data_IF_017429324084
#
_entry.id   IF_017429324084
#
_cell.length_a   1.000
_cell.length_b   1.000
_cell.length_c   1.000
_cell.angle_alpha   90.00
_cell.angle_beta   90.00
_cell.angle_gamma   90.00
#
_symmetry.space_group_name_H-M   'P 1'
#
loop_
_entity.id
_entity.type
_entity.pdbx_description
1 polymer ?
#
# COMPACT_ATOMS: atom_id res chain seq x y z
N UNK A 1 23.31 9.34 81.14
CA UNK A 1 22.52 9.71 80.32
C UNK A 1 23.22 10.22 78.96
N UNK A 2 23.45 9.69 77.74
CA UNK A 2 22.56 9.42 76.73
C UNK A 2 23.09 8.63 75.47
N UNK A 3 22.96 7.43 75.82
CA UNK A 3 22.42 6.68 74.56
C UNK A 3 22.59 6.74 73.01
N UNK A 4 23.44 5.44 72.22
CA UNK A 4 23.01 5.78 70.79
C UNK A 4 22.77 4.55 70.62
N UNK A 5 21.59 4.58 69.72
CA UNK A 5 20.53 3.67 69.07
C UNK A 5 20.95 3.27 67.28
N UNK A 6 21.35 2.52 66.75
CA UNK A 6 20.89 1.91 66.05
C UNK A 6 20.13 2.34 64.79
N UNK A 7 20.97 2.49 63.48
CA UNK A 7 20.69 2.35 62.16
C UNK A 7 20.43 1.21 62.04
N UNK A 8 18.83 0.78 60.87
CA UNK A 8 18.43 -0.16 60.59
C UNK A 8 17.11 -0.22 60.01
N UNK A 9 16.75 0.68 58.91
CA UNK A 9 15.31 1.17 58.65
C UNK A 9 14.70 1.31 57.66
N UNK A 10 16.05 1.61 56.32
CA UNK A 10 15.88 2.42 55.26
C UNK A 10 16.00 1.33 54.00
N UNK A 11 16.48 0.24 54.20
CA UNK A 11 16.71 -0.48 52.64
C UNK A 11 15.54 -1.55 52.69
N UNK A 12 14.44 -1.84 53.17
CA UNK A 12 13.63 -2.93 52.96
C UNK A 12 12.41 -2.26 52.36
N UNK A 13 12.23 -0.70 52.35
CA UNK A 13 10.92 -0.72 51.60
C UNK A 13 11.31 0.03 49.60
N UNK A 14 12.33 -0.26 49.43
CA UNK A 14 12.37 -0.15 48.16
C UNK A 14 12.72 -1.56 47.45
N UNK A 15 12.80 -2.17 48.25
CA UNK A 15 12.42 -3.74 47.23
C UNK A 15 10.74 -4.44 46.67
N UNK A 16 10.16 -4.10 47.74
CA UNK A 16 8.27 -4.32 47.31
C UNK A 16 7.99 -3.76 46.16
N UNK A 17 8.29 -2.93 45.72
CA UNK A 17 7.20 -2.07 44.26
C UNK A 17 7.46 -2.00 42.89
N UNK A 18 8.59 -3.56 42.70
CA UNK A 18 8.77 -3.52 41.83
C UNK A 18 8.68 -4.85 40.90
N UNK A 19 8.08 -5.93 41.43
CA UNK A 19 7.24 -7.19 41.12
C UNK A 19 6.00 -7.54 41.22
N UNK A 20 5.23 -6.12 40.96
CA UNK A 20 4.00 -6.45 40.57
C UNK A 20 2.91 -6.12 39.20
N UNK A 21 4.38 -5.31 38.49
CA UNK A 21 3.54 -4.57 36.90
C UNK A 21 4.47 -5.67 36.08
N UNK A 22 4.38 -6.45 36.03
CA UNK A 22 5.07 -7.64 34.85
C UNK A 22 3.73 -8.63 34.53
N UNK A 23 3.09 -8.42 34.78
CA UNK A 23 1.68 -9.17 34.19
C UNK A 23 1.62 -8.97 32.95
N UNK A 24 2.67 -9.80 31.84
CA UNK A 24 2.83 -9.59 30.19
C UNK A 24 1.27 -9.74 29.82
N UNK A 25 1.06 -8.60 29.44
CA UNK A 25 -0.45 -8.91 28.54
C UNK A 25 -0.04 -9.44 27.07
N UNK A 26 -0.02 -11.36 27.36
CA UNK A 26 0.07 -11.39 25.98
C UNK A 26 -0.09 -10.55 24.51
N UNK A 27 0.40 -10.11 23.40
CA UNK A 27 -0.12 -9.32 22.61
C UNK A 27 -1.92 -10.32 21.87
N UNK A 28 -2.74 -9.96 22.30
CA UNK A 28 -4.58 -9.66 22.03
C UNK A 28 -4.03 -10.09 20.56
N UNK A 29 -4.16 -11.66 20.12
CA UNK A 29 -4.27 -11.52 18.60
C UNK A 29 -4.88 -10.78 17.74
N UNK A 30 -4.45 -9.92 17.16
CA UNK A 30 -5.14 -9.20 16.15
C UNK A 30 -6.27 -9.40 15.71
N UNK A 31 -7.81 -8.85 16.24
CA UNK A 31 -8.82 -9.12 15.71
C UNK A 31 -8.97 -8.87 14.52
N UNK A 32 -9.62 -10.56 13.63
CA UNK A 32 -9.92 -10.56 12.50
C UNK A 32 -10.57 -9.08 11.52
N UNK A 33 -9.75 -8.48 10.60
CA UNK A 33 -10.64 -7.71 9.90
C UNK A 33 -11.76 -7.89 9.18
N UNK A 34 -12.51 -7.26 9.24
CA UNK A 34 -14.16 -7.98 8.79
C UNK A 34 -14.10 -7.07 7.62
N UNK A 35 -14.36 -7.51 6.51
CA UNK A 35 -14.34 -7.61 5.25
C UNK A 35 -15.38 -7.19 4.29
N UNK A 36 -16.08 -6.41 3.62
CA UNK A 36 -16.79 -6.69 2.53
C UNK A 36 -16.45 -6.57 1.46
N UNK A 37 -17.56 -6.85 0.60
CA UNK A 37 -17.20 -5.89 -0.98
C UNK A 37 -17.00 -5.42 -0.93
N UNK A 38 -18.33 -4.27 -0.61
CA UNK A 38 -18.01 -2.66 -0.30
C UNK A 38 -16.64 -1.85 -0.13
N UNK A 39 -16.08 -2.66 1.41
CA UNK A 39 -14.91 -2.17 1.47
C UNK A 39 -13.93 -2.58 0.77
N UNK A 40 -13.84 -3.50 0.76
CA UNK A 40 -12.47 -3.85 -0.07
C UNK A 40 -12.51 -2.99 -1.31
N UNK A 41 -13.61 -2.91 -2.03
CA UNK A 41 -13.62 -2.12 -3.35
C UNK A 41 -13.38 -0.43 -2.92
N UNK A 42 -13.72 0.19 -1.68
CA UNK A 42 -14.08 1.35 -1.48
C UNK A 42 -12.08 1.47 -1.17
N UNK A 43 -11.59 0.34 -0.34
CA UNK A 43 -10.64 0.59 0.13
C UNK A 43 -9.23 -0.08 -1.26
N UNK A 44 -9.65 -0.82 -2.00
CA UNK A 44 -8.82 -1.06 -3.39
C UNK A 44 -8.55 0.72 -4.18
N UNK A 45 -9.97 1.30 -4.34
CA UNK A 45 -9.95 2.55 -5.33
C UNK A 45 -8.73 3.43 -4.41
N UNK A 46 -8.91 3.97 -3.40
CA UNK A 46 -8.05 4.44 -2.49
C UNK A 46 -6.69 4.52 -2.10
N UNK A 47 -6.38 3.21 -1.30
CA UNK A 47 -5.49 3.07 -0.17
C UNK A 47 -4.18 2.00 -0.34
N UNK A 48 -4.61 1.28 -1.90
CA UNK A 48 -3.12 0.92 -2.38
C UNK A 48 -1.96 1.25 -2.82
N UNK A 49 -0.90 0.24 -2.56
CA UNK A 49 0.23 1.00 -2.99
C UNK A 49 0.34 1.42 -4.57
N UNK A 50 -0.65 0.66 -5.31
CA UNK A 50 -0.18 1.04 -6.97
C UNK A 50 -0.88 1.94 -7.52
N UNK A 51 -2.39 2.78 -6.77
CA UNK A 51 -2.33 3.88 -6.75
C UNK A 51 -2.03 5.08 -5.93
N UNK A 52 -1.45 4.76 -4.36
CA UNK A 52 -0.33 5.59 -4.15
C UNK A 52 0.52 6.11 -5.49
N UNK A 53 0.95 5.07 -6.27
CA UNK A 53 2.33 5.46 -7.26
C UNK A 53 2.23 5.83 -8.51
N UNK A 54 0.69 6.44 -8.68
CA UNK A 54 -0.18 6.12 -9.39
C UNK A 54 -0.21 7.78 -9.39
N UNK A 55 -0.70 8.36 -8.37
CA UNK A 55 -1.14 9.54 -7.79
C UNK A 55 0.35 10.25 -7.45
N UNK A 56 1.46 9.58 -6.92
CA UNK A 56 2.38 10.76 -7.22
C UNK A 56 3.79 10.90 -8.66
N UNK A 57 3.07 9.89 -9.63
CA UNK A 57 3.51 10.29 -10.96
C UNK A 57 2.67 11.37 -11.44
N UNK A 58 1.53 11.77 -11.05
CA UNK A 58 0.21 12.97 -11.46
C UNK A 58 1.26 14.23 -11.13
N UNK A 59 1.40 13.43 -9.55
CA UNK A 59 2.10 15.33 -8.44
C UNK A 59 3.33 15.58 -9.09
N UNK A 60 4.00 14.60 -9.89
CA UNK A 60 5.57 14.78 -10.53
C UNK A 60 5.14 15.06 -11.68
N UNK A 61 4.41 15.10 -12.49
CA UNK A 61 3.10 15.41 -13.74
C UNK A 61 3.40 17.15 -13.20
N UNK A 62 2.36 17.25 -12.47
CA UNK A 62 2.04 19.08 -12.22
C UNK A 62 3.31 19.73 -11.73
N UNK A 63 4.31 18.96 -11.12
CA UNK A 63 5.33 19.73 -10.89
C UNK A 63 6.22 20.65 -12.16
N UNK A 64 6.36 19.49 -13.19
CA UNK A 64 6.52 19.59 -14.44
C UNK A 64 5.99 20.49 -14.87
N UNK A 65 4.84 20.91 -14.96
CA UNK A 65 3.88 22.18 -15.68
C UNK A 65 4.54 23.32 -14.87
N UNK A 66 4.42 23.27 -13.17
CA UNK A 66 4.93 24.20 -12.87
C UNK A 66 6.64 24.77 -12.83
N UNK A 67 6.91 23.75 -13.15
CA UNK A 67 8.49 24.43 -13.73
C UNK A 67 8.52 24.57 -14.91
N UNK A 68 7.93 24.09 -16.06
CA UNK A 68 7.70 24.71 -17.46
C UNK A 68 7.32 26.08 -17.22
N UNK A 69 6.11 26.33 -16.00
CA UNK A 69 5.82 27.92 -16.34
C UNK A 69 6.73 28.72 -15.95
N UNK A 70 7.56 28.47 -14.96
CA UNK A 70 8.95 29.46 -14.56
C UNK A 70 9.76 29.96 -15.40
N UNK A 71 9.64 29.43 -16.45
CA UNK A 71 10.62 29.96 -17.86
C UNK A 71 9.67 31.12 -18.13
N UNK A 72 8.13 31.45 -17.65
CA UNK A 72 7.55 32.52 -17.90
C UNK A 72 7.92 34.10 -16.83
N UNK A 73 8.06 33.13 -15.88
CA UNK A 73 8.00 34.13 -14.73
C UNK A 73 9.68 34.57 -14.90
N UNK A 74 10.00 36.23 -14.18
CA UNK A 74 11.27 36.19 -13.77
C UNK A 74 12.05 35.88 -13.37
N UNK A 75 12.96 35.38 -13.50
CA UNK A 75 14.54 34.49 -13.22
C UNK A 75 15.35 35.52 -12.23
N UNK A 76 15.60 35.26 -10.70
CA UNK A 76 16.39 36.10 -9.97
C UNK A 76 17.18 35.58 -9.94
N UNK A 77 18.38 35.90 -9.51
CA UNK A 77 19.79 35.38 -9.03
C UNK A 77 20.65 36.27 -8.44
N UNK A 78 21.48 35.16 -7.47
CA UNK A 78 22.37 36.27 -6.69
C UNK A 78 23.50 35.62 -6.80
N UNK A 79 24.41 36.20 -7.13
CA UNK A 79 26.04 35.67 -6.51
C UNK A 79 26.80 36.52 -5.58
N UNK A 80 27.27 35.86 -4.84
CA UNK A 80 28.44 36.76 -4.13
C UNK A 80 29.99 35.78 -3.77
N UNK A 81 30.83 36.44 -4.36
CA UNK A 81 32.21 36.01 -4.00
C UNK A 81 33.28 36.75 -3.20
N UNK A 82 33.81 36.22 -2.52
CA UNK A 82 35.21 36.97 -2.00
C UNK A 82 36.75 36.35 -2.83
N UNK A 83 37.45 37.25 -3.31
CA UNK A 83 38.53 37.04 -3.88
C UNK A 83 40.04 37.24 -3.17
N UNK A 84 40.88 37.01 -2.27
CA UNK A 84 42.41 37.44 -2.02
C UNK A 84 42.94 37.57 -3.71
N UNK A 85 43.18 38.99 -4.01
CA UNK A 85 43.92 38.93 -5.48
C UNK A 85 45.45 39.84 -4.85
N UNK A 86 46.53 39.44 -5.59
CA UNK A 86 47.97 39.66 -5.89
C UNK A 86 48.33 40.34 -7.24
N UNK A 87 48.11 41.49 -7.41
CA UNK A 87 48.99 41.95 -8.78
C UNK A 87 50.19 42.19 -9.02
N UNK A 88 50.78 41.38 -9.88
CA UNK A 88 51.96 41.38 -10.06
C UNK A 88 52.10 41.96 -11.65
N UNK A 89 52.59 43.14 -11.60
CA UNK A 89 52.73 44.29 -12.69
C UNK A 89 53.50 43.80 -13.88
N UNK A 90 54.34 42.43 -13.55
CA UNK A 90 55.63 41.28 -14.24
C UNK A 90 54.74 40.95 -15.24
N UNK A 91 53.35 40.29 -14.67
CA UNK A 91 52.89 39.53 -15.32
C UNK A 91 51.70 40.07 -16.67
N UNK A 92 51.74 41.61 -16.88
CA UNK A 92 51.07 41.49 -17.34
C UNK A 92 52.09 42.82 -18.37
N UNK A 93 52.95 42.70 -18.31
CA UNK A 93 54.22 43.19 -18.87
C UNK A 93 54.79 45.06 -18.83
N UNK A 94 54.39 45.35 -18.08
CA UNK A 94 54.48 46.61 -17.49
C UNK A 94 55.05 46.84 -15.98
N UNK A 95 56.13 47.43 -16.21
CA UNK A 95 57.24 47.77 -15.28
C UNK A 95 57.56 49.44 -14.65
N UNK A 96 57.15 50.08 -13.43
CA UNK A 96 57.48 51.34 -13.47
C UNK A 96 58.46 51.87 -12.55
N UNK A 97 59.95 52.34 -12.89
CA UNK A 97 60.69 52.68 -11.49
C UNK A 97 59.95 52.92 -10.56
N UNK A 98 60.31 52.45 -9.49
CA UNK A 98 59.90 52.57 -8.12
C UNK A 98 58.61 52.26 -8.05
N UNK A 99 57.91 51.18 -8.18
CA UNK A 99 56.90 51.10 -8.12
C UNK A 99 57.08 49.52 -7.79
N UNK A 100 56.58 49.03 -6.63
CA UNK A 100 56.58 47.34 -6.00
C UNK A 100 55.93 46.54 -7.09
N UNK A 101 56.75 45.43 -7.45
CA UNK A 101 56.05 45.06 -8.63
C UNK A 101 55.07 43.72 -8.34
N UNK A 102 54.87 43.36 -6.99
CA UNK A 102 53.95 42.60 -6.54
C UNK A 102 53.31 43.26 -5.48
N UNK A 103 51.82 43.58 -5.87
CA UNK A 103 50.87 44.49 -4.94
C UNK A 103 50.06 43.24 -3.72
N UNK A 104 50.32 43.63 -3.34
CA UNK A 104 50.03 42.21 -1.85
C UNK A 104 48.55 42.23 -1.71
N UNK A 105 48.17 40.78 -0.98
CA UNK A 105 46.89 40.70 -1.08
C UNK A 105 45.90 41.61 -0.79
N UNK A 106 44.85 41.92 -1.38
CA UNK A 106 43.45 42.97 -1.28
C UNK A 106 42.68 41.91 -1.27
N UNK A 107 41.58 42.02 -0.32
CA UNK A 107 40.48 41.67 -0.28
C UNK A 107 39.37 42.39 -1.33
N UNK A 108 39.00 41.29 -2.38
CA UNK A 108 38.08 42.17 -3.51
C UNK A 108 36.59 40.98 -2.63
N UNK A 109 35.73 41.81 -2.58
CA UNK A 109 34.27 41.46 -2.50
C UNK A 109 33.33 41.94 -3.21
N UNK A 110 32.41 40.99 -3.94
CA UNK A 110 31.32 40.92 -4.86
C UNK A 110 30.48 40.37 -4.78
N UNK A 111 29.21 41.50 -5.00
CA UNK A 111 27.80 41.08 -4.41
C UNK A 111 26.72 41.46 -6.01
N UNK A 112 26.55 40.54 -6.06
CA UNK A 112 25.30 40.83 -7.08
C UNK A 112 24.25 40.19 -7.40
N UNK A 113 23.11 40.98 -7.52
CA UNK A 113 21.58 40.88 -8.32
C UNK A 113 21.21 40.82 -9.15
N UNK A 114 20.77 40.02 -10.33
CA UNK A 114 20.35 40.15 -11.45
C UNK A 114 18.81 39.05 -11.16
N UNK A 115 18.18 40.19 -12.00
CA UNK A 115 16.93 40.08 -12.64
C UNK A 115 16.15 39.97 -13.97
N UNK A 116 16.48 38.69 -14.69
CA UNK A 116 16.04 38.44 -16.19
C UNK A 116 14.57 37.84 -16.33
N UNK A 117 13.99 38.76 -17.05
CA UNK A 117 12.32 38.44 -17.36
C UNK A 117 12.42 38.54 -19.11
N UNK A 118 11.52 37.01 -19.87
CA UNK A 118 11.68 37.01 -20.96
C UNK A 118 10.36 38.17 -21.25
N UNK A 119 10.31 38.46 -21.68
CA UNK A 119 8.68 39.38 -22.38
C UNK A 119 8.03 38.55 -23.40
N UNK A 120 8.50 37.92 -24.47
CA UNK A 120 7.82 36.93 -25.29
C UNK A 120 8.92 35.63 -25.07
N UNK A 121 8.19 34.64 -25.29
CA UNK A 121 8.66 33.26 -26.18
C UNK A 121 7.74 32.40 -26.08
N UNK A 122 7.36 31.98 -27.70
CA UNK A 122 6.49 31.06 -28.01
C UNK A 122 6.94 29.62 -27.75
N UNK A 123 7.76 29.39 -27.72
CA UNK A 123 8.55 27.86 -27.08
C UNK A 123 9.06 27.76 -25.90
N UNK A 124 8.86 28.69 -25.28
CA UNK A 124 8.55 28.73 -23.59
C UNK A 124 6.48 28.35 -23.39
N UNK A 125 5.75 28.87 -23.98
CA UNK A 125 4.40 28.65 -24.11
C UNK A 125 4.05 27.24 -24.49
N UNK A 126 4.68 26.72 -25.58
CA UNK A 126 4.49 25.41 -25.78
C UNK A 126 4.77 24.49 -25.52
N UNK A 127 6.00 24.56 -24.33
CA UNK A 127 6.43 23.88 -23.77
C UNK A 127 5.37 23.52 -22.27
N UNK A 128 4.91 24.74 -21.66
CA UNK A 128 3.78 24.51 -20.68
C UNK A 128 2.69 23.87 -21.41
N UNK A 129 2.11 24.09 -22.33
CA UNK A 129 1.05 23.50 -23.10
C UNK A 129 1.32 22.00 -22.73
N UNK A 130 2.77 21.67 -23.38
CA UNK A 130 2.81 20.19 -23.84
C UNK A 130 2.84 19.33 -22.55
N UNK A 131 3.48 20.62 -21.55
CA UNK A 131 3.51 19.51 -20.20
C UNK A 131 2.13 19.54 -19.33
N UNK A 132 1.46 20.55 -19.44
CA UNK A 132 -0.06 20.33 -19.29
C UNK A 132 -1.01 19.17 -19.75
N UNK A 133 -0.74 18.62 -21.15
CA UNK A 133 -1.13 17.05 -21.52
C UNK A 133 -0.11 16.20 -20.87
N UNK A 134 0.52 16.59 -20.98
CA UNK A 134 1.46 15.27 -20.00
C UNK A 134 0.53 14.97 -18.72
N UNK A 135 0.34 15.85 -18.16
CA UNK A 135 -0.32 15.59 -16.53
C UNK A 135 -1.79 15.66 -16.65
N UNK A 136 -2.14 15.83 -17.67
CA UNK A 136 -3.86 15.48 -17.97
C UNK A 136 -3.82 13.96 -18.35
N UNK A 137 -3.13 13.08 -19.03
CA UNK A 137 -2.27 11.84 -19.82
C UNK A 137 -2.06 11.09 -18.19
N UNK A 138 -1.05 11.69 -17.28
CA UNK A 138 -0.58 11.15 -16.03
C UNK A 138 -1.83 11.18 -15.38
N UNK A 139 -3.19 11.70 -15.24
CA UNK A 139 -4.16 11.74 -14.65
C UNK A 139 -5.03 10.59 -14.88
N UNK A 140 -5.39 10.92 -16.46
CA UNK A 140 -6.12 9.52 -17.21
C UNK A 140 -5.46 8.16 -16.33
N UNK A 141 -4.20 7.99 -17.02
CA UNK A 141 -3.58 6.54 -16.27
C UNK A 141 -3.67 6.03 -14.77
N UNK A 142 -3.85 7.29 -14.42
CA UNK A 142 -3.94 6.79 -12.29
C UNK A 142 -5.60 6.56 -12.48
N UNK A 143 -6.34 7.27 -12.95
CA UNK A 143 -7.56 6.47 -13.24
C UNK A 143 -7.72 4.85 -13.59
N UNK A 144 -6.93 4.59 -14.73
CA UNK A 144 -6.89 3.28 -15.25
C UNK A 144 -6.58 2.51 -14.13
N UNK A 145 -4.99 3.07 -13.27
CA UNK A 145 -4.47 2.54 -12.19
C UNK A 145 -5.55 1.89 -11.25
N UNK A 146 -6.48 3.14 -10.89
CA UNK A 146 -7.68 2.79 -10.13
C UNK A 146 -8.58 1.52 -10.25
N UNK A 147 -8.86 2.10 -11.41
CA UNK A 147 -10.02 0.82 -11.81
C UNK A 147 -9.51 -0.96 -11.81
N UNK A 148 -8.03 -0.62 -12.31
CA UNK A 148 -7.39 -2.05 -12.49
C UNK A 148 -7.36 -2.72 -10.80
N UNK A 149 -6.68 -1.96 -10.21
CA UNK A 149 -7.04 -2.17 -8.75
C UNK A 149 -8.12 -2.42 -7.91
N UNK A 150 -9.17 -1.98 -8.57
CA UNK A 150 -10.67 -2.01 -7.53
C UNK A 150 -10.96 -3.29 -8.63
N UNK A 151 -10.66 -3.75 -9.93
CA UNK A 151 -11.21 -5.32 -10.56
C UNK A 151 -10.47 -6.05 -10.00
N UNK A 152 -8.91 -6.26 -9.71
CA UNK A 152 -8.34 -6.97 -9.37
C UNK A 152 -8.49 -7.76 -7.76
N UNK A 153 -9.08 -6.45 -6.88
CA UNK A 153 -9.51 -7.04 -5.45
C UNK A 153 -11.29 -7.57 -5.75
N UNK A 154 -11.55 -6.98 -6.62
CA UNK A 154 -13.23 -7.40 -6.82
C UNK A 154 -13.47 -9.22 -6.94
N UNK A 155 -12.43 -9.17 -7.93
CA UNK A 155 -12.13 -10.66 -8.12
C UNK A 155 -11.51 -11.49 -7.23
N UNK A 156 -10.70 -11.13 -6.47
CA UNK A 156 -9.86 -11.31 -5.76
C UNK A 156 -10.92 -12.12 -4.71
N UNK A 157 -11.35 -10.91 -4.03
CA UNK A 157 -12.76 -10.87 -3.27
C UNK A 157 -13.71 -12.14 -3.45
N UNK A 158 -14.36 -12.43 -4.45
CA UNK A 158 -15.47 -13.22 -5.11
C UNK A 158 -14.73 -14.36 -4.85
N UNK A 159 -13.93 -14.52 -5.37
CA UNK A 159 -12.89 -15.91 -5.68
C UNK A 159 -13.00 -16.41 -3.90
N UNK A 160 -12.20 -16.07 -3.28
CA UNK A 160 -11.96 -15.67 -1.42
C UNK A 160 -13.83 -16.08 -0.83
N UNK A 161 -14.83 -15.46 -1.18
CA UNK A 161 -15.81 -16.08 -0.84
C UNK A 161 -16.93 -17.03 -0.91
N UNK A 162 -16.13 -17.81 -2.53
CA UNK A 162 -16.32 -18.67 -2.81
C UNK A 162 -15.66 -20.20 -2.21
N UNK A 163 -14.48 -19.83 -1.96
CA UNK A 163 -13.72 -20.81 -1.28
C UNK A 163 -14.18 -20.73 0.35
N UNK A 164 -14.58 -19.96 0.71
CA UNK A 164 -14.72 -19.66 2.31
C UNK A 164 -16.33 -20.96 1.94
N UNK A 165 -17.40 -20.59 1.01
CA UNK A 165 -18.42 -21.21 0.71
C UNK A 165 -18.05 -22.71 0.42
N UNK A 166 -17.57 -23.35 -0.03
CA UNK A 166 -16.61 -24.59 0.26
C UNK A 166 -16.07 -25.48 0.62
N UNK A 167 -15.16 -24.49 1.96
CA UNK A 167 -15.56 -24.79 2.74
C UNK A 167 -16.53 -25.54 3.92
N UNK A 168 -17.22 -24.69 3.95
CA UNK A 168 -18.78 -24.74 4.61
C UNK A 168 -18.77 -25.67 3.81
N UNK A 169 -19.40 -26.33 2.61
CA UNK A 169 -19.52 -27.38 2.07
C UNK A 169 -19.28 -28.34 2.47
N UNK A 170 -17.86 -28.38 2.34
CA UNK A 170 -17.20 -30.12 2.71
C UNK A 170 -16.99 -30.11 4.25
N UNK A 171 -16.95 -29.03 5.06
CA UNK A 171 -17.64 -29.30 6.45
C UNK A 171 -18.70 -30.46 6.45
N UNK A 172 -20.07 -30.02 6.21
CA UNK A 172 -20.87 -30.97 6.17
C UNK A 172 -21.09 -31.90 5.43
N UNK A 173 -20.41 -32.07 4.42
CA UNK A 173 -19.82 -33.59 3.73
C UNK A 173 -19.22 -34.53 4.99
N UNK A 174 -18.02 -33.23 5.27
CA UNK A 174 -17.40 -34.43 6.41
C UNK A 174 -18.18 -35.28 7.48
N UNK A 175 -19.56 -34.45 8.10
CA UNK A 175 -20.18 -34.22 9.01
C UNK A 175 -21.06 -35.63 8.45
N UNK A 176 -21.49 -35.28 7.53
CA UNK A 176 -22.70 -36.62 7.13
C UNK A 176 -21.77 -37.93 6.72
N UNK A 177 -20.43 -37.85 6.21
CA UNK A 177 -19.38 -39.19 6.14
C UNK A 177 -18.98 -39.63 7.71
N UNK A 178 -19.51 -39.20 8.68
CA UNK A 178 -19.28 -38.80 10.37
C UNK A 178 -20.42 -40.08 10.44
N UNK A 179 -21.23 -39.64 10.58
CA UNK A 179 -22.70 -40.14 10.80
C UNK A 179 -22.98 -41.62 9.87
N UNK A 180 -22.58 -41.40 8.60
CA UNK A 180 -22.47 -42.89 7.97
C UNK A 180 -21.49 -44.21 8.88
N UNK A 181 -20.01 -43.40 9.12
CA UNK A 181 -19.28 -44.55 9.64
C UNK A 181 -19.97 -44.98 11.01
N UNK A 182 -20.80 -43.96 11.99
CA UNK A 182 -21.26 -44.58 13.03
C UNK A 182 -22.62 -45.79 12.43
N UNK A 183 -23.56 -45.31 11.96
CA UNK A 183 -24.61 -45.79 10.96
C UNK A 183 -23.89 -47.38 10.97
N UNK A 184 -22.90 -47.30 9.99
CA UNK A 184 -22.30 -48.38 9.56
C UNK A 184 -22.04 -49.61 10.36
N UNK A 185 -21.27 -48.78 11.84
CA UNK A 185 -20.80 -49.48 13.11
C UNK A 185 -21.73 -50.11 13.92
N UNK A 186 -23.28 -49.54 14.14
CA UNK A 186 -24.31 -49.83 14.25
C UNK A 186 -25.03 -51.22 13.77
N UNK A 187 -25.11 -51.13 12.35
CA UNK A 187 -25.43 -52.05 11.62
C UNK A 187 -24.54 -53.73 11.95
N UNK A 188 -23.26 -53.13 12.11
CA UNK A 188 -22.34 -54.01 11.68
C UNK A 188 -22.64 -54.96 13.44
N UNK A 189 -22.86 -54.03 14.00
CA UNK A 189 -22.71 -54.57 16.05
C UNK A 189 -24.46 -55.36 15.56
N UNK A 190 -25.38 -55.09 15.40
CA UNK A 190 -26.94 -55.77 15.30
C UNK A 190 -26.67 -56.89 14.32
N UNK A 191 -25.34 -57.25 13.82
CA UNK A 191 -25.15 -58.37 12.77
C UNK A 191 -25.81 -58.23 11.23
N UNK A 192 -26.70 -57.32 11.28
CA UNK A 192 -27.13 -56.56 9.68
C UNK A 192 -26.84 -56.37 8.41
N UNK A 193 -25.34 -55.85 8.68
CA UNK A 193 -24.05 -55.48 7.47
C UNK A 193 -22.66 -56.12 7.67
N UNK A 194 -22.07 -56.38 6.77
CA UNK A 194 -20.59 -56.89 6.94
C UNK A 194 -19.27 -56.05 6.69
N UNK A 195 -18.35 -56.24 7.91
CA UNK A 195 -17.94 -55.24 7.77
C UNK A 195 -17.11 -54.44 7.09
N UNK A 196 -16.98 -55.25 5.82
CA UNK A 196 -16.55 -54.20 4.83
C UNK A 196 -17.30 -52.59 4.92
N UNK A 197 -18.79 -53.03 4.92
CA UNK A 197 -18.98 -52.07 4.61
C UNK A 197 -18.99 -50.82 5.46
N UNK A 198 -18.65 -51.10 6.47
CA UNK A 198 -17.62 -49.66 7.90
C UNK A 198 -16.45 -49.48 7.10
N UNK A 199 -15.74 -50.36 6.78
CA UNK A 199 -14.47 -49.52 5.94
C UNK A 199 -14.56 -49.33 5.02
N UNK A 200 -15.52 -49.16 3.90
CA UNK A 200 -16.15 -48.30 2.48
C UNK A 200 -16.21 -47.02 3.29
N UNK A 201 -17.16 -46.85 4.30
CA UNK A 201 -17.72 -45.93 4.75
C UNK A 201 -16.52 -45.18 5.89
N UNK A 202 -15.99 -45.54 6.24
CA UNK A 202 -14.55 -45.19 7.25
C UNK A 202 -13.72 -44.39 5.81
N UNK A 203 -13.19 -45.24 4.77
CA UNK A 203 -12.85 -44.64 3.33
C UNK A 203 -13.51 -43.22 2.76
N UNK A 204 -14.65 -43.20 2.82
CA UNK A 204 -15.50 -42.15 2.37
C UNK A 204 -15.27 -40.62 3.28
N UNK A 205 -14.96 -41.54 5.00
CA UNK A 205 -15.03 -40.36 5.74
C UNK A 205 -13.26 -39.79 5.48
N UNK A 206 -12.37 -40.54 5.60
CA UNK A 206 -11.12 -39.94 5.17
C UNK A 206 -10.98 -39.18 3.75
N UNK A 207 -11.49 -39.99 3.08
CA UNK A 207 -11.99 -38.98 2.06
C UNK A 207 -12.42 -37.50 1.69
N UNK A 208 -13.28 -37.29 2.67
CA UNK A 208 -14.19 -35.92 2.99
C UNK A 208 -13.02 -35.40 3.83
N UNK A 209 -12.49 -35.83 5.04
CA UNK A 209 -11.66 -34.88 5.57
C UNK A 209 -10.70 -34.53 4.66
N UNK A 210 -9.91 -35.33 3.79
CA UNK A 210 -8.71 -35.18 2.79
C UNK A 210 -9.21 -33.54 1.98
N UNK A 211 -10.39 -33.81 1.43
CA UNK A 211 -10.74 -32.63 0.66
C UNK A 211 -11.48 -31.16 1.60
N UNK A 212 -12.04 -31.64 3.11
CA UNK A 212 -12.07 -30.38 3.59
C UNK A 212 -10.74 -29.79 3.96
N UNK A 213 -9.49 -30.72 4.24
CA UNK A 213 -8.24 -29.91 4.44
C UNK A 213 -7.77 -29.20 2.97
N UNK A 214 -8.24 -29.60 1.88
CA UNK A 214 -7.55 -29.07 0.63
C UNK A 214 -8.39 -27.47 0.48
N UNK A 215 -9.54 -27.75 0.64
CA UNK A 215 -10.69 -26.59 1.02
C UNK A 215 -10.42 -25.35 1.59
N UNK A 216 -9.71 -25.62 3.14
CA UNK A 216 -9.64 -25.15 4.45
C UNK A 216 -7.90 -24.20 3.24
N UNK A 217 -7.15 -24.95 3.11
CA UNK A 217 -5.98 -24.43 2.21
C UNK A 217 -5.72 -23.43 1.24
N UNK A 218 -7.32 -24.01 0.56
CA UNK A 218 -7.84 -23.02 -0.56
C UNK A 218 -8.42 -21.68 0.00
N UNK A 219 -9.07 -21.55 1.12
CA UNK A 219 -9.72 -20.42 1.86
C UNK A 219 -8.67 -19.62 2.34
N UNK A 220 -7.01 -20.15 3.02
CA UNK A 220 -5.59 -19.58 3.24
C UNK A 220 -5.18 -18.95 2.45
N UNK A 221 -5.22 -19.48 1.38
CA UNK A 221 -4.63 -18.76 0.02
C UNK A 221 -5.41 -17.66 -0.50
N UNK A 222 -6.81 -18.26 -0.91
CA UNK A 222 -7.70 -16.68 -1.20
C UNK A 222 -7.62 -15.69 -0.40
N UNK A 223 -7.55 -15.71 1.13
CA UNK A 223 -7.00 -14.42 2.04
C UNK A 223 -5.93 -14.13 1.97
N UNK A 224 -4.72 -14.53 1.59
CA UNK A 224 -4.21 -14.07 1.58
C UNK A 224 -3.54 -13.36 0.17
N UNK A 225 -4.04 -13.72 -1.09
CA UNK A 225 -4.72 -13.27 -2.23
C UNK A 225 -5.28 -11.77 -1.94
N UNK A 226 -6.59 -12.02 -1.15
CA UNK A 226 -7.65 -10.30 -0.95
C UNK A 226 -6.30 -9.73 -0.46
N UNK A 227 -5.82 -10.31 0.64
CA UNK A 227 -4.28 -8.89 1.55
C UNK A 227 -3.66 -8.46 0.71
N UNK A 228 -2.48 -9.40 -0.30
CA UNK A 228 -1.99 -8.62 -1.62
C UNK A 228 -2.55 -7.47 -2.53
N UNK A 229 -3.77 -7.86 -2.80
CA UNK A 229 -4.69 -6.99 -4.02
C UNK A 229 -5.06 -5.48 -3.27
N UNK A 230 -5.15 -5.93 -1.97
CA UNK A 230 -5.38 -4.55 -1.32
C UNK A 230 -3.77 -3.99 -0.13
N UNK A 231 -2.98 -4.39 -0.78
CA UNK A 231 -1.63 -3.91 -0.27
C UNK A 231 -1.69 -3.86 1.27
N UNK A 232 -2.36 -5.00 1.97
CA UNK A 232 -2.39 -5.05 3.37
C UNK A 232 -0.99 -6.04 3.40
N UNK A 233 -0.54 -6.47 4.67
CA UNK A 233 0.35 -7.56 5.20
C UNK A 233 -0.63 -9.04 5.07
N UNK A 234 0.10 -10.28 4.10
CA UNK A 234 -0.30 -11.05 4.26
C UNK A 234 -0.65 -12.02 5.08
N UNK A 235 -0.16 -11.53 6.76
CA UNK A 235 -0.41 -12.30 7.87
C UNK A 235 -1.83 -11.83 8.22
N UNK A 236 -2.62 -10.10 7.86
CA UNK A 236 -3.22 -9.63 8.15
C UNK A 236 -4.76 -11.04 8.43
N UNK A 237 -5.25 -11.09 9.82
CA UNK A 237 -6.32 -12.04 9.56
C UNK A 237 -7.81 -11.65 9.10
N UNK A 238 -8.23 -11.90 7.87
CA UNK A 238 -9.37 -11.42 7.20
C UNK A 238 -10.66 -12.38 7.10
N UNK A 239 -11.56 -11.77 7.80
CA UNK A 239 -12.97 -12.17 8.20
C UNK A 239 -13.87 -12.17 7.01
N UNK A 240 -14.24 -12.41 6.04
CA UNK A 240 -15.47 -11.79 4.77
C UNK A 240 -16.96 -11.96 5.71
N UNK A 241 -17.60 -11.09 5.70
CA UNK A 241 -18.65 -10.55 5.60
C UNK A 241 -19.87 -10.93 4.82
N UNK A 242 -19.60 -10.85 3.51
CA UNK A 242 -20.61 -11.03 2.41
C UNK A 242 -21.12 -12.79 2.32
N UNK A 243 -22.35 -13.04 1.36
CA UNK A 243 -22.23 -14.42 0.58
C UNK A 243 -22.38 -14.10 -0.75
N UNK A 244 -21.70 -15.48 -1.72
CA UNK A 244 -22.26 -15.24 -2.89
C UNK A 244 -23.97 -14.90 -3.29
N UNK A 245 -24.75 -14.04 -2.96
CA UNK A 245 -25.66 -13.48 -3.69
C UNK A 245 -25.74 -12.92 -4.75
N UNK A 246 -26.67 -13.11 -5.57
CA UNK A 246 -26.68 -12.62 -7.42
C UNK A 246 -27.09 -11.05 -6.74
N UNK A 247 -27.02 -10.41 -5.55
CA UNK A 247 -27.12 -9.09 -5.09
C UNK A 247 -25.40 -8.37 -5.20
N UNK A 248 -24.74 -9.62 -5.23
CA UNK A 248 -23.24 -9.00 -4.99
C UNK A 248 -22.22 -8.14 -5.71
N UNK A 249 -21.89 -6.94 -6.02
CA UNK A 249 -21.80 -6.57 -7.18
C UNK A 249 -22.64 -6.34 -8.13
N UNK A 250 -23.84 -6.01 -8.05
CA UNK A 250 -25.10 -5.58 -8.48
C UNK A 250 -24.95 -4.19 -9.17
N UNK A 251 -24.29 -3.87 -10.40
CA UNK A 251 -24.34 -2.42 -10.85
C UNK A 251 -25.55 -2.14 -11.78
N UNK A 252 -25.62 -1.17 -11.82
CA UNK A 252 -27.08 -0.44 -12.81
C UNK A 252 -26.41 -0.34 -14.02
N UNK A 253 -26.28 -1.43 -15.14
CA UNK A 253 -25.37 -1.19 -16.37
C UNK A 253 -26.35 -1.48 -17.51
N UNK A 254 -27.03 -0.42 -18.24
CA UNK A 254 -27.56 -0.73 -19.16
C UNK A 254 -27.71 -1.67 -19.90
N UNK A 255 -28.59 -2.50 -20.10
CA UNK A 255 -29.11 -3.77 -20.83
C UNK A 255 -28.73 -4.03 -22.17
N UNK A 256 -29.25 -2.51 -22.99
CA UNK A 256 -28.72 -2.60 -24.72
C UNK A 256 -27.58 -2.40 -24.91
N UNK A 257 -27.03 -2.64 -25.28
CA UNK A 257 -25.71 -2.41 -26.23
C UNK A 257 -25.29 -1.27 -26.61
N UNK A 258 -26.16 -0.69 -27.08
CA UNK A 258 -25.90 0.96 -27.81
C UNK A 258 -25.61 1.80 -26.80
N UNK A 259 -26.56 1.67 -25.96
CA UNK A 259 -26.36 2.61 -24.47
C UNK A 259 -25.34 2.25 -23.56
N UNK A 260 -24.71 0.66 -23.26
CA UNK A 260 -23.60 0.43 -22.96
C UNK A 260 -22.39 0.90 -23.36
N UNK A 261 -22.30 0.57 -24.78
CA UNK A 261 -20.85 1.21 -25.46
C UNK A 261 -21.01 2.61 -25.28
N UNK A 262 -22.10 3.45 -25.26
CA UNK A 262 -22.11 4.87 -25.29
C UNK A 262 -21.36 5.46 -23.34
N UNK A 263 -22.16 4.41 -22.95
CA UNK A 263 -21.27 5.26 -21.27
C UNK A 263 -20.20 4.49 -20.93
N UNK A 264 -19.92 3.29 -21.84
CA UNK A 264 -18.33 2.79 -21.49
C UNK A 264 -17.26 4.03 -22.40
N UNK A 265 -18.03 4.73 -23.22
CA UNK A 265 -17.03 5.49 -24.11
C UNK A 265 -16.98 6.69 -23.29
N UNK A 266 -17.58 7.02 -22.92
CA UNK A 266 -18.36 8.27 -21.95
C UNK A 266 -16.87 8.38 -20.24
N UNK A 267 -17.28 7.07 -20.11
CA UNK A 267 -16.56 6.53 -18.39
C UNK A 267 -15.61 6.15 -18.80
N UNK A 268 -14.33 5.73 -19.75
CA UNK A 268 -13.34 5.17 -20.13
C UNK A 268 -11.93 6.21 -19.80
N UNK A 269 -11.21 6.32 -18.33
CA UNK A 269 -10.29 7.24 -18.24
C UNK A 269 -9.31 7.33 -18.99
N UNK A 270 -8.79 6.47 -19.88
CA UNK A 270 -7.88 5.73 -20.75
C UNK A 270 -8.32 6.21 -22.45
N UNK A 271 -9.26 6.75 -22.59
CA UNK A 271 -9.82 7.83 -23.56
C UNK A 271 -10.51 9.14 -23.43
N UNK A 272 -9.90 9.77 -22.56
CA UNK A 272 -9.79 12.07 -22.23
C UNK A 272 -8.23 11.56 -22.03
#
# INVERSE_FOLDING_TARGET
MVSRSSSTGLLAVFAGLVAASAAAQAPAAPAPLRLSFADAVSMAAGKTPVVELATLRTTEADARVRQARAALLPSLSGSGAWLNRSFNSRSIGISFPGVPELIGPFNNYDARLNAVQTLFDWSSVARVRAAGAQADGSRAERGVTVEGSVLTTALAYVRAVRTQSVVAARQADSVIATELVGLAEAQRAAGVSPAIDVTRARAQLATAEGLLLVARNQLDRGRIDVARALGLDAATPLAFTDSLAPSLGAADVPVRRDSAVTAALANRPELR
#
